data_IF_130309903090
#
_entry.id   IF_130309903090
#
_cell.length_a   1.000
_cell.length_b   1.000
_cell.length_c   1.000
_cell.angle_alpha   90.00
_cell.angle_beta   90.00
_cell.angle_gamma   90.00
#
_symmetry.space_group_name_H-M   'P 1'
#
loop_
_entity.id
_entity.type
_entity.pdbx_description
1 polymer ?
#
# COMPACT_ATOMS: atom_id res chain seq x y z
N UNK A 1 -7.50 8.30 -24.94
CA UNK A 1 -8.97 7.80 -25.28
C UNK A 1 -9.30 7.05 -23.99
N UNK A 2 -10.56 8.07 -23.32
CA UNK A 2 -11.47 6.79 -22.38
C UNK A 2 -12.38 7.01 -22.50
N UNK A 3 -12.93 5.69 -22.24
CA UNK A 3 -14.82 5.37 -22.97
C UNK A 3 -15.67 6.47 -21.64
N UNK A 4 -16.42 6.86 -22.25
CA UNK A 4 -17.40 7.04 -21.53
C UNK A 4 -18.52 6.85 -20.56
N UNK A 5 -18.51 5.25 -20.74
CA UNK A 5 -19.20 4.40 -19.97
C UNK A 5 -17.91 3.68 -18.90
N UNK A 6 -16.91 3.89 -18.42
CA UNK A 6 -16.24 3.52 -17.84
C UNK A 6 -16.47 3.65 -15.99
N UNK A 7 -17.55 3.31 -15.78
CA UNK A 7 -18.06 3.55 -14.68
C UNK A 7 -18.16 2.60 -13.35
N UNK A 8 -16.64 2.35 -13.24
CA UNK A 8 -16.42 2.36 -11.62
C UNK A 8 -16.92 0.96 -11.08
N UNK A 9 -17.10 -0.32 -11.94
CA UNK A 9 -17.43 -1.16 -11.50
C UNK A 9 -15.61 -2.12 -11.35
N UNK A 10 -15.46 -1.31 -10.16
CA UNK A 10 -14.42 -2.42 -9.40
C UNK A 10 -15.11 -3.51 -9.14
N UNK A 11 -14.87 -4.84 -9.87
CA UNK A 11 -15.72 -6.35 -9.41
C UNK A 11 -15.79 -6.46 -8.01
N UNK A 12 -16.84 -6.55 -7.49
CA UNK A 12 -16.76 -7.37 -6.03
C UNK A 12 -16.58 -8.43 -5.85
N UNK A 13 -15.32 -8.49 -5.23
CA UNK A 13 -14.65 -10.16 -4.70
C UNK A 13 -15.63 -10.42 -4.37
N UNK A 14 -16.56 -11.92 -4.81
CA UNK A 14 -17.23 -12.08 -3.45
C UNK A 14 -16.15 -13.01 -2.66
N UNK A 15 -16.92 -13.86 -1.12
CA UNK A 15 -16.62 -14.60 -0.33
C UNK A 15 -15.62 -15.32 -0.79
N UNK A 16 -16.43 -16.45 -1.95
CA UNK A 16 -15.13 -17.23 -2.22
C UNK A 16 -13.90 -16.61 -2.74
N UNK A 17 -14.22 -16.03 -3.64
CA UNK A 17 -12.82 -15.40 -4.28
C UNK A 17 -11.69 -14.84 -2.82
N UNK A 18 -12.09 -14.33 -1.88
CA UNK A 18 -11.56 -14.02 -1.10
C UNK A 18 -10.88 -15.10 0.21
N UNK A 19 -11.68 -15.76 0.38
CA UNK A 19 -11.02 -17.23 0.83
C UNK A 19 -10.72 -17.77 -0.16
N UNK A 20 -10.14 -17.80 -1.20
CA UNK A 20 -9.54 -18.74 -2.66
C UNK A 20 -7.98 -17.57 -2.27
N UNK A 21 -7.75 -15.96 -2.22
CA UNK A 21 -6.85 -15.26 -2.44
C UNK A 21 -6.24 -15.74 -1.26
N UNK A 22 -7.29 -15.65 0.25
CA UNK A 22 -6.05 -16.12 1.63
C UNK A 22 -5.50 -17.33 1.60
N UNK A 23 -6.01 -18.46 1.02
CA UNK A 23 -5.40 -19.56 0.97
C UNK A 23 -4.25 -19.93 0.07
N UNK A 24 -4.21 -18.76 -1.05
CA UNK A 24 -3.07 -18.62 -1.38
C UNK A 24 -2.35 -17.64 -1.09
N UNK A 25 -2.25 -16.30 -0.33
CA UNK A 25 -1.18 -16.16 0.66
C UNK A 25 -0.73 -16.93 1.74
N UNK A 26 -1.13 -17.88 2.03
CA UNK A 26 -0.98 -18.61 2.58
C UNK A 26 0.12 -19.86 2.50
N UNK A 27 0.00 -20.25 0.97
CA UNK A 27 0.86 -21.09 0.30
C UNK A 27 2.01 -20.41 -0.26
N UNK A 28 1.78 -19.22 -0.37
CA UNK A 28 2.99 -18.34 -1.29
C UNK A 28 3.88 -18.12 -0.12
N UNK A 29 5.46 -18.41 -0.62
CA UNK A 29 6.20 -18.12 0.39
C UNK A 29 6.65 -16.50 -0.01
N UNK A 30 6.95 -15.47 0.98
CA UNK A 30 6.59 -14.46 0.94
C UNK A 30 8.51 -14.35 0.41
N UNK A 31 8.94 -13.25 -0.48
CA UNK A 31 9.90 -12.44 -1.48
C UNK A 31 10.84 -12.47 0.49
N UNK A 32 12.37 -12.12 0.43
CA UNK A 32 12.65 -12.03 1.59
C UNK A 32 12.74 -10.34 1.67
N UNK A 33 11.88 -9.63 0.92
CA UNK A 33 11.90 -8.31 0.71
C UNK A 33 10.46 -8.24 1.49
N UNK A 34 9.61 -9.08 0.65
CA UNK A 34 8.22 -8.96 1.29
C UNK A 34 8.44 -9.11 2.68
N UNK A 35 8.83 -10.26 3.49
CA UNK A 35 9.29 -10.80 4.65
C UNK A 35 9.42 -10.09 5.37
N UNK A 36 11.15 -8.93 4.97
CA UNK A 36 11.04 -8.30 5.76
C UNK A 36 10.72 -6.81 6.20
N UNK A 37 9.74 -6.92 5.44
CA UNK A 37 8.72 -5.48 5.41
C UNK A 37 7.84 -5.99 6.25
N UNK A 38 7.17 -7.06 6.07
CA UNK A 38 5.88 -7.43 6.92
C UNK A 38 6.55 -7.68 8.54
N UNK A 39 7.40 -8.13 8.79
CA UNK A 39 8.84 -8.20 10.07
C UNK A 39 8.55 -6.63 10.28
N UNK A 40 9.19 -5.67 10.01
CA UNK A 40 9.26 -4.33 9.81
C UNK A 40 7.88 -3.82 10.45
N UNK A 41 6.82 -4.17 9.74
CA UNK A 41 5.51 -3.23 9.52
C UNK A 41 4.47 -4.02 11.26
N UNK A 42 4.86 -5.37 11.75
CA UNK A 42 4.55 -6.06 12.32
C UNK A 42 4.89 -5.34 14.06
N UNK A 43 6.55 -5.38 13.85
CA UNK A 43 7.34 -4.63 15.07
C UNK A 43 6.81 -3.45 15.30
N UNK A 44 6.29 -2.28 14.57
CA UNK A 44 6.01 -0.90 14.54
C UNK A 44 4.98 -1.10 15.15
N UNK A 45 5.36 -0.15 16.79
CA UNK A 45 4.21 0.29 17.84
C UNK A 45 3.29 1.61 17.11
N UNK A 46 2.21 1.59 18.09
CA UNK A 46 1.26 2.82 17.53
C UNK A 46 2.00 3.88 17.87
N UNK A 47 2.90 4.54 18.18
CA UNK A 47 3.95 5.61 18.85
C UNK A 47 4.72 5.82 17.42
N UNK A 48 5.83 4.82 17.44
CA UNK A 48 6.20 4.43 15.62
C UNK A 48 5.36 4.99 14.64
N UNK A 49 4.04 4.27 14.57
CA UNK A 49 3.28 4.39 13.79
C UNK A 49 2.79 6.06 13.31
N UNK A 50 2.93 6.57 14.60
CA UNK A 50 2.45 7.90 14.91
C UNK A 50 3.83 8.56 14.67
N UNK A 51 4.68 8.50 14.76
CA UNK A 51 5.99 9.60 13.92
C UNK A 51 6.33 9.35 12.84
N UNK A 52 6.03 8.01 12.22
CA UNK A 52 5.88 7.83 10.62
C UNK A 52 5.17 9.24 10.19
N UNK A 53 3.96 8.72 10.34
CA UNK A 53 2.57 9.77 9.87
C UNK A 53 3.25 11.24 9.77
N UNK A 54 3.49 11.57 11.25
CA UNK A 54 3.93 13.30 11.34
C UNK A 54 5.23 13.64 10.11
N UNK A 55 6.05 12.39 10.00
CA UNK A 55 7.23 12.82 9.27
C UNK A 55 6.64 12.95 7.68
N UNK A 56 5.38 11.66 7.09
CA UNK A 56 4.90 11.96 5.91
C UNK A 56 4.22 13.26 5.42
N UNK A 57 3.43 13.93 6.29
CA UNK A 57 2.91 15.40 6.36
C UNK A 57 4.01 16.32 6.41
N UNK A 58 5.03 16.31 7.22
CA UNK A 58 6.35 17.14 6.84
C UNK A 58 6.68 17.17 5.47
N UNK A 59 6.92 15.85 4.94
CA UNK A 59 7.15 15.68 3.68
C UNK A 59 6.75 16.17 2.75
N UNK A 60 5.24 15.80 2.75
CA UNK A 60 4.26 16.39 1.76
C UNK A 60 4.22 18.01 2.28
N UNK A 61 4.16 19.07 3.11
CA UNK A 61 4.39 20.23 3.24
C UNK A 61 5.61 20.92 2.47
N UNK A 62 7.10 19.79 2.43
CA UNK A 62 7.80 20.10 2.02
C UNK A 62 7.54 19.64 0.46
N UNK A 63 6.50 20.71 0.06
CA UNK A 63 6.20 20.50 -1.88
C UNK A 63 7.41 20.12 -2.99
N UNK A 64 7.28 19.30 -3.20
CA UNK A 64 8.44 19.04 -4.18
C UNK A 64 9.20 20.72 -4.85
N UNK A 65 10.25 20.67 -4.34
CA UNK A 65 11.24 21.77 -5.52
C UNK A 65 11.58 21.28 -6.76
N UNK A 66 10.48 21.30 -7.10
CA UNK A 66 10.39 21.10 -8.86
C UNK A 66 12.15 21.64 -9.14
N UNK A 67 13.06 21.17 -10.10
CA UNK A 67 14.11 21.70 -10.64
C UNK A 67 13.81 22.57 -10.90
N UNK A 68 14.33 23.40 -10.84
CA UNK A 68 14.07 24.84 -11.94
C UNK A 68 15.03 24.49 -13.24
N UNK A 69 14.47 24.17 -14.46
CA UNK A 69 14.55 24.16 -15.58
C UNK A 69 16.00 25.03 -15.94
N UNK A 70 16.69 23.98 -16.67
CA UNK A 70 17.94 24.83 -16.91
C UNK A 70 18.26 25.32 -17.96
#
# INVERSE_FOLDING_TARGET
>A
MKHPKDKGVCFKMDAIEEAILDVQKQLMKPSPLEQALTNALNDIDSDEENEIKECLKELDALKEVSPLEA
#
